data_IF_364539167949
#
_entry.id   IF_364539167949
#
_cell.length_a   1.000
_cell.length_b   1.000
_cell.length_c   1.000
_cell.angle_alpha   90.00
_cell.angle_beta   90.00
_cell.angle_gamma   90.00
#
_symmetry.space_group_name_H-M   'P 1'
#
loop_
_entity.id
_entity.type
_entity.pdbx_description
1 polymer ?
#
# COMPACT_ATOMS: atom_id res chain seq x y z
N UNK A 1 19.15 -8.21 32.34
CA UNK A 1 18.91 -6.78 33.09
C UNK A 1 19.28 -6.19 31.94
N UNK A 2 20.60 -6.08 31.19
CA UNK A 2 21.24 -5.74 30.08
C UNK A 2 20.19 -5.67 28.97
N UNK A 3 19.58 -6.81 28.39
CA UNK A 3 18.82 -6.96 27.46
C UNK A 3 17.54 -6.67 27.73
N UNK A 4 16.74 -5.87 28.77
CA UNK A 4 15.50 -5.78 29.27
C UNK A 4 15.91 -3.97 28.62
N UNK A 5 17.11 -3.49 28.91
CA UNK A 5 17.60 -1.91 28.42
C UNK A 5 17.77 -1.60 27.11
N UNK A 6 18.43 -2.87 26.92
CA UNK A 6 18.16 -2.53 24.83
C UNK A 6 16.97 -2.61 24.61
N UNK A 7 16.06 -4.04 24.60
CA UNK A 7 14.82 -3.78 24.55
C UNK A 7 13.75 -2.77 24.69
N UNK A 8 13.80 -1.96 25.94
CA UNK A 8 12.94 -0.36 25.93
C UNK A 8 13.94 0.69 25.02
N UNK A 9 14.93 0.08 24.82
CA UNK A 9 15.21 0.90 24.14
C UNK A 9 15.26 1.53 22.58
N UNK A 10 15.39 0.02 22.21
CA UNK A 10 14.83 -0.50 20.71
C UNK A 10 13.10 -0.39 20.40
N UNK A 11 12.12 -0.11 21.42
CA UNK A 11 10.66 0.06 21.37
C UNK A 11 11.05 1.94 21.38
N UNK A 12 11.63 2.58 22.21
CA UNK A 12 11.16 4.09 22.12
C UNK A 12 11.86 4.40 20.93
N UNK A 13 12.87 3.93 20.40
CA UNK A 13 13.71 4.47 19.24
C UNK A 13 12.58 3.81 17.80
N UNK A 14 12.09 2.83 18.11
CA UNK A 14 10.88 2.32 16.93
C UNK A 14 9.81 3.32 16.70
N UNK A 15 9.51 3.72 18.11
CA UNK A 15 8.46 4.63 18.06
C UNK A 15 8.54 5.80 17.73
N UNK A 16 9.68 6.60 17.84
CA UNK A 16 9.94 7.87 16.92
C UNK A 16 10.66 7.58 15.70
N UNK A 17 10.93 6.38 15.26
CA UNK A 17 11.05 6.32 14.35
C UNK A 17 9.67 6.19 13.23
N UNK A 18 9.08 5.48 13.47
CA UNK A 18 7.91 5.41 13.12
C UNK A 18 6.95 6.78 12.59
N UNK A 19 7.03 7.90 14.06
CA UNK A 19 6.68 9.11 13.62
C UNK A 19 7.34 9.85 12.67
N UNK A 20 8.73 9.71 12.70
CA UNK A 20 9.59 10.37 11.92
C UNK A 20 9.63 10.12 10.00
N UNK A 21 8.80 8.90 10.19
CA UNK A 21 8.48 8.12 8.58
C UNK A 21 7.26 8.61 8.51
N UNK A 22 6.43 9.37 9.10
CA UNK A 22 5.18 9.09 8.86
C UNK A 22 5.07 10.57 8.57
N UNK A 23 5.53 11.50 8.99
CA UNK A 23 5.65 13.23 8.87
C UNK A 23 6.99 13.30 7.80
N UNK A 24 7.82 12.64 7.32
CA UNK A 24 9.06 12.92 6.63
C UNK A 24 8.35 12.39 5.07
N UNK A 25 7.27 11.44 5.39
CA UNK A 25 7.20 10.76 4.01
C UNK A 25 5.77 11.20 3.36
N UNK A 26 4.66 12.34 4.49
CA UNK A 26 3.70 12.86 4.15
C UNK A 26 4.62 14.08 3.46
N UNK A 27 5.30 14.50 3.73
CA UNK A 27 6.31 15.86 2.96
C UNK A 27 6.60 15.53 2.02
N UNK A 28 7.22 14.15 1.59
CA UNK A 28 7.80 14.34 0.42
C UNK A 28 6.59 13.96 -0.50
N UNK A 29 5.26 13.23 -0.01
CA UNK A 29 4.51 12.84 -1.10
C UNK A 29 3.75 14.36 -1.19
N UNK A 30 3.73 15.54 -0.61
CA UNK A 30 3.28 16.93 -0.87
C UNK A 30 4.64 17.35 -1.68
N UNK A 31 5.57 17.69 -1.86
CA UNK A 31 6.71 18.49 -2.12
C UNK A 31 7.00 18.13 -3.43
N UNK A 32 7.03 16.15 -3.35
CA UNK A 32 8.06 15.90 -4.38
C UNK A 32 6.95 14.96 -5.64
N UNK A 33 5.96 14.53 -5.15
CA UNK A 33 4.65 14.30 -6.06
C UNK A 33 3.49 14.57 -6.29
N UNK A 34 2.45 15.49 -5.62
CA UNK A 34 1.59 16.37 -5.79
C UNK A 34 2.21 17.62 -6.11
N UNK A 35 3.27 18.14 -5.79
CA UNK A 35 3.67 19.30 -6.43
C UNK A 35 3.75 19.44 -8.42
N UNK A 36 4.09 17.96 -8.60
CA UNK A 36 4.24 17.56 -10.47
C UNK A 36 3.07 17.67 -10.73
N UNK A 37 1.25 17.66 -10.11
CA UNK A 37 0.05 18.13 -10.93
C UNK A 37 -0.50 19.37 -9.93
N UNK A 38 0.41 20.90 -10.35
CA UNK A 38 0.06 21.75 -9.82
C UNK A 38 -1.33 22.35 -9.56
N UNK A 39 -2.36 21.93 -10.67
CA UNK A 39 -3.63 22.57 -10.21
C UNK A 39 -4.47 21.33 -9.68
N UNK A 40 -3.92 20.28 -8.85
CA UNK A 40 -4.37 18.97 -8.01
C UNK A 40 -3.74 19.51 -6.18
N UNK A 41 -4.71 19.40 -5.63
CA UNK A 41 -4.37 19.28 -3.88
C UNK A 41 -5.32 17.87 -3.53
N UNK A 42 -5.04 17.19 -2.68
CA UNK A 42 -5.74 16.52 -1.38
C UNK A 42 -4.49 16.57 -0.63
N UNK A 43 -5.93 16.55 0.87
CA UNK A 43 -5.36 16.45 1.75
C UNK A 43 -5.18 14.97 2.73
N UNK A 44 -5.82 13.94 2.06
CA UNK A 44 -5.33 12.50 2.32
C UNK A 44 -4.23 11.82 0.73
N UNK A 45 -3.79 12.77 0.44
CA UNK A 45 -2.86 11.83 -0.79
C UNK A 45 -1.50 11.79 0.07
N UNK A 46 -1.05 12.71 0.99
CA UNK A 46 0.41 12.27 1.84
C UNK A 46 -0.08 11.15 2.82
N UNK A 47 -0.76 10.85 3.34
CA UNK A 47 -0.73 9.62 4.03
C UNK A 47 -1.49 8.45 3.01
N UNK A 48 -1.89 8.47 1.62
CA UNK A 48 -1.94 7.35 1.16
C UNK A 48 -0.70 7.22 0.62
N UNK A 49 0.05 8.04 0.07
CA UNK A 49 1.72 7.90 -0.26
C UNK A 49 2.42 7.17 0.67
N UNK A 50 3.03 7.61 2.05
CA UNK A 50 3.31 7.19 3.56
C UNK A 50 3.08 5.84 3.88
N UNK A 51 1.51 5.96 3.64
CA UNK A 51 0.89 4.35 4.08
C UNK A 51 1.19 3.60 2.87
N UNK A 52 1.18 3.53 1.64
CA UNK A 52 1.55 2.67 0.47
C UNK A 52 3.27 2.51 0.64
N UNK A 53 4.20 3.46 1.03
CA UNK A 53 5.86 2.91 1.24
C UNK A 53 5.73 1.92 2.85
N UNK A 54 5.23 2.29 3.59
CA UNK A 54 4.66 1.39 5.10
C UNK A 54 4.29 -0.04 4.27
N UNK A 55 3.33 -0.11 3.71
CA UNK A 55 3.26 -1.55 2.90
C UNK A 55 4.07 -2.33 2.25
N UNK A 56 4.55 -1.27 1.18
CA UNK A 56 6.11 -1.83 0.31
C UNK A 56 6.90 -2.12 1.30
N UNK A 57 7.28 -1.43 2.51
CA UNK A 57 8.33 -1.54 3.80
C UNK A 57 8.30 -3.50 4.40
N UNK A 58 6.74 -3.54 4.97
CA UNK A 58 5.68 -4.66 5.42
C UNK A 58 6.11 -6.30 4.57
N UNK A 59 6.07 -5.25 3.07
CA UNK A 59 6.19 -6.36 2.26
C UNK A 59 7.20 -7.13 1.65
N UNK A 60 8.41 -6.22 1.59
CA UNK A 60 9.61 -6.59 1.71
C UNK A 60 10.57 -6.81 2.38
N UNK A 61 10.04 -6.88 3.63
CA UNK A 61 10.79 -7.49 5.05
C UNK A 61 9.88 -8.82 4.89
N UNK A 62 8.73 -9.44 5.12
CA UNK A 62 8.60 -10.61 4.36
C UNK A 62 9.07 -11.45 3.68
N UNK A 63 9.13 -10.90 2.40
CA UNK A 63 9.91 -11.64 1.34
C UNK A 63 11.46 -11.66 1.49
N UNK A 64 11.78 -11.07 2.46
CA UNK A 64 13.72 -11.04 2.96
C UNK A 64 13.57 -11.66 4.08
N UNK A 65 12.61 -12.00 4.94
CA UNK A 65 12.42 -13.32 5.81
C UNK A 65 12.19 -14.96 5.65
N UNK A 66 11.28 -14.88 4.25
CA UNK A 66 11.17 -15.93 3.66
C UNK A 66 12.44 -16.77 2.94
N UNK A 67 13.02 -15.96 1.92
CA UNK A 67 13.89 -16.06 1.76
C UNK A 67 15.51 -16.56 2.61
N UNK A 68 15.48 -15.82 3.84
CA UNK A 68 16.47 -15.67 4.67
C UNK A 68 16.10 -17.10 5.56
N UNK A 69 14.94 -17.60 5.94
CA UNK A 69 14.20 -18.79 6.67
C UNK A 69 15.54 -19.72 6.94
N UNK A 70 15.89 -20.60 5.81
CA UNK A 70 16.69 -21.27 5.21
C UNK A 70 18.34 -20.91 5.83
N UNK A 71 18.50 -20.09 5.70
CA UNK A 71 20.15 -19.46 5.81
C UNK A 71 20.19 -19.53 7.45
N UNK A 72 21.59 -20.45 7.93
CA UNK A 72 22.46 -20.96 8.40
C UNK A 72 22.11 -19.94 9.69
N UNK A 73 22.61 -18.45 9.84
CA UNK A 73 22.58 -17.06 10.52
C UNK A 73 21.24 -17.12 11.44
N UNK A 74 19.75 -17.31 10.62
CA UNK A 74 18.34 -17.37 10.85
C UNK A 74 17.74 -18.22 11.18
N UNK A 75 18.50 -19.69 11.05
CA UNK A 75 17.70 -20.65 11.30
C UNK A 75 17.59 -20.90 13.04
N UNK A 76 15.27 -21.00 12.89
CA UNK A 76 15.20 -20.92 14.78
C UNK A 76 14.96 -19.82 15.28
N UNK A 77 15.03 -18.35 14.50
CA UNK A 77 14.74 -17.42 14.92
C UNK A 77 13.11 -17.07 14.34
N UNK A 78 13.28 -17.39 12.42
CA UNK A 78 12.15 -17.62 11.79
C UNK A 78 11.02 -18.07 12.02
N UNK A 79 10.07 -18.14 12.80
CA UNK A 79 9.38 -19.25 13.18
C UNK A 79 8.21 -18.95 12.11
N UNK A 80 7.37 -20.13 12.21
CA UNK A 80 5.86 -20.09 10.83
C UNK A 80 5.04 -19.44 12.39
N UNK A 81 4.65 -18.74 13.42
CA UNK A 81 4.01 -17.83 14.00
C UNK A 81 4.49 -16.33 13.57
N UNK A 82 5.43 -15.86 13.38
CA UNK A 82 6.24 -14.46 12.80
C UNK A 82 5.79 -14.54 11.56
N UNK A 83 5.84 -15.43 10.14
CA UNK A 83 5.70 -15.60 9.26
C UNK A 83 3.80 -15.34 9.41
N UNK A 84 2.95 -15.91 10.09
CA UNK A 84 1.94 -15.57 10.04
C UNK A 84 1.54 -14.19 10.29
N UNK A 85 2.07 -13.59 11.32
CA UNK A 85 1.63 -12.37 12.26
C UNK A 85 2.61 -11.57 10.83
N UNK A 86 3.35 -11.67 10.19
CA UNK A 86 3.77 -10.53 9.06
C UNK A 86 2.71 -10.97 7.58
N UNK A 87 2.21 -11.99 7.74
CA UNK A 87 1.07 -12.19 6.49
C UNK A 87 -0.22 -11.41 7.02
N UNK A 88 -0.78 -11.86 8.64
CA UNK A 88 -1.99 -10.97 8.68
C UNK A 88 -1.06 -8.76 8.66
N UNK A 89 -0.11 -8.76 8.94
CA UNK A 89 0.22 -7.23 8.55
C UNK A 89 0.00 -6.66 7.22
N UNK A 90 0.58 -7.50 6.16
CA UNK A 90 0.48 -7.38 4.84
C UNK A 90 -1.30 -7.10 4.40
N UNK A 91 -1.38 -8.17 5.05
CA UNK A 91 -3.08 -8.08 4.82
C UNK A 91 -3.78 -7.00 5.18
N UNK A 92 -3.73 -6.44 6.39
CA UNK A 92 -4.27 -5.60 7.25
C UNK A 92 -4.01 -4.20 6.84
N UNK A 93 -3.02 -4.30 5.99
CA UNK A 93 -2.69 -2.58 5.26
C UNK A 93 -2.36 -2.86 4.32
N UNK A 94 -2.86 -3.93 3.65
CA UNK A 94 -3.54 -3.82 2.15
C UNK A 94 -4.92 -2.80 2.38
N UNK A 95 -5.83 -3.66 3.29
CA UNK A 95 -6.90 -3.02 3.35
C UNK A 95 -7.18 -1.74 3.57
N UNK A 96 -6.24 -0.97 4.33
CA UNK A 96 -6.60 -0.16 4.82
C UNK A 96 -5.89 0.74 3.99
N UNK A 97 -4.60 0.99 2.80
CA UNK A 97 -4.55 1.74 1.80
C UNK A 97 -5.32 1.75 0.89
N UNK A 98 -6.44 0.38 0.60
CA UNK A 98 -7.78 0.60 -0.27
C UNK A 98 -8.35 1.27 0.38
N UNK A 99 -8.85 1.41 1.65
CA UNK A 99 -9.89 2.77 2.33
C UNK A 99 -9.16 3.89 2.46
N UNK A 100 -7.90 4.58 2.31
CA UNK A 100 -7.09 5.33 1.77
C UNK A 100 -7.56 5.89 0.48
N UNK A 101 -7.27 4.98 -0.79
CA UNK A 101 -7.48 5.48 -1.94
C UNK A 101 -9.03 5.74 -2.01
N UNK A 102 -9.69 4.60 -1.30
CA UNK A 102 -11.44 5.21 -1.66
C UNK A 102 -11.86 5.99 -0.99
N UNK A 103 -11.46 6.83 0.19
CA UNK A 103 -11.73 7.99 0.88
C UNK A 103 -11.36 9.10 0.16
N UNK A 104 -10.01 8.93 -0.43
CA UNK A 104 -9.85 9.81 -1.67
C UNK A 104 -10.68 9.92 -2.75
N UNK A 105 -11.01 8.94 -3.38
CA UNK A 105 -11.44 8.78 -4.71
C UNK A 105 -12.67 9.55 -4.72
N UNK A 106 -13.56 8.97 -3.06
CA UNK A 106 -15.24 9.63 -2.89
C UNK A 106 -15.28 10.73 -2.41
N UNK A 107 -14.55 11.32 -2.12
CA UNK A 107 -14.38 13.37 -1.92
C UNK A 107 -14.28 13.76 -2.84
N UNK A 108 -13.73 13.46 -3.97
CA UNK A 108 -13.01 13.86 -5.09
C UNK A 108 -14.09 13.74 -6.55
N UNK A 109 -15.10 12.44 -6.45
CA UNK A 109 -16.04 12.39 -6.74
C UNK A 109 -17.39 13.37 -6.37
N UNK A 110 -17.97 12.87 -5.20
CA UNK A 110 -18.68 13.55 -4.57
C UNK A 110 -18.48 15.58 -4.67
N UNK A 111 -17.37 15.92 -4.59
CA UNK A 111 -16.98 17.24 -4.66
C UNK A 111 -17.43 17.67 -6.28
N UNK A 112 -16.56 17.02 -7.31
CA UNK A 112 -16.50 17.39 -8.51
C UNK A 112 -15.95 18.76 -9.05
N UNK A 113 -15.10 19.19 -8.11
CA UNK A 113 -14.17 19.88 -8.72
C UNK A 113 -13.40 19.72 -9.60
N UNK A 114 -13.58 20.92 -11.01
CA UNK A 114 -12.71 20.07 -11.89
C UNK A 114 -11.14 20.37 -12.08
N UNK A 115 -10.81 21.24 -10.90
CA UNK A 115 -9.51 21.10 -10.84
C UNK A 115 -8.70 19.87 -10.45
N UNK A 116 -9.44 19.18 -9.34
CA UNK A 116 -9.04 18.11 -8.08
C UNK A 116 -9.63 16.56 -9.41
N UNK A 117 -10.36 16.87 -9.84
CA UNK A 117 -10.76 15.55 -10.93
C UNK A 117 -9.90 15.12 -12.28
N UNK A 118 -9.38 16.40 -12.48
CA UNK A 118 -8.49 15.55 -13.47
C UNK A 118 -7.57 15.31 -13.13
N UNK A 119 -6.70 14.70 -11.92
CA UNK A 119 -6.20 14.28 -11.66
C UNK A 119 -6.83 12.67 -11.54
N UNK A 120 -7.69 12.72 -10.87
CA UNK A 120 -8.13 11.05 -11.17
C UNK A 120 -8.75 10.40 -12.82
N UNK A 121 -9.33 11.33 -13.34
CA UNK A 121 -9.56 11.33 -14.65
C UNK A 121 -8.09 10.51 -15.68
N UNK A 122 -7.30 11.30 -15.82
CA UNK A 122 -5.87 11.03 -16.07
C UNK A 122 -5.18 9.10 -15.69
N UNK A 123 -6.11 8.76 -14.53
CA UNK A 123 -5.14 7.92 -14.07
C UNK A 123 -6.80 6.32 -13.90
N UNK A 124 -7.85 6.95 -13.73
CA UNK A 124 -9.19 5.89 -14.00
C UNK A 124 -9.34 6.05 -15.36
N UNK A 125 -9.55 7.01 -16.01
CA UNK A 125 -10.59 7.69 -17.35
C UNK A 125 -11.92 8.81 -16.85
N UNK A 126 -12.31 9.43 -18.04
CA UNK A 126 -13.67 10.56 -17.86
C UNK A 126 -14.26 9.68 -17.35
N UNK A 127 -14.72 8.11 -17.81
CA UNK A 127 -15.88 7.69 -17.42
C UNK A 127 -16.06 6.87 -15.93
N UNK A 128 -15.35 7.25 -15.23
CA UNK A 128 -15.39 6.53 -14.05
C UNK A 128 -16.20 8.26 -12.93
N UNK A 129 -15.95 8.94 -14.10
CA UNK A 129 -16.46 10.14 -13.34
C UNK A 129 -17.94 10.77 -13.63
N UNK A 130 -17.81 10.42 -15.20
CA UNK A 130 -19.61 10.40 -15.59
C UNK A 130 -20.34 9.09 -15.04
N UNK A 131 -21.67 9.32 -15.14
CA UNK A 131 -22.76 8.74 -14.86
C UNK A 131 -23.02 7.51 -15.65
N UNK A 132 -21.94 7.50 -17.07
CA UNK A 132 -22.08 5.96 -17.97
C UNK A 132 -21.72 4.86 -17.37
N UNK A 133 -22.24 3.76 -16.60
CA UNK A 133 -21.92 2.68 -16.58
C UNK A 133 -21.90 1.28 -18.04
N UNK A 134 -21.51 2.37 -19.37
CA UNK A 134 -20.60 1.58 -20.56
C UNK A 134 -19.85 0.88 -20.46
N UNK A 135 -19.33 -0.67 -20.08
CA UNK A 135 -18.14 -0.91 -20.15
C UNK A 135 -17.76 -1.20 -22.12
N UNK A 136 -18.49 -0.62 -22.77
CA UNK A 136 -17.73 -0.84 -24.00
C UNK A 136 -16.92 0.50 -24.32
N UNK A 137 -16.83 1.26 -23.88
CA UNK A 137 -15.88 2.66 -23.76
C UNK A 137 -14.52 2.16 -23.39
N UNK A 138 -14.74 1.69 -22.36
CA UNK A 138 -13.96 0.96 -21.29
C UNK A 138 -12.40 0.60 -22.13
N UNK A 139 -12.88 -0.30 -23.17
CA UNK A 139 -11.57 -1.39 -24.17
C UNK A 139 -10.95 -0.12 -25.16
N UNK A 140 -11.73 1.01 -25.69
CA UNK A 140 -11.19 2.36 -26.13
C UNK A 140 -10.10 3.18 -25.48
N UNK A 141 -10.41 3.14 -23.94
CA UNK A 141 -9.32 4.06 -23.01
C UNK A 141 -8.29 3.63 -22.77
N UNK A 142 -8.06 1.93 -23.02
CA UNK A 142 -6.96 1.37 -22.53
C UNK A 142 -5.45 1.81 -23.36
N UNK A 143 -5.58 2.51 -23.75
CA UNK A 143 -5.06 3.78 -24.95
C UNK A 143 -4.05 4.75 -23.86
N UNK A 144 -4.59 4.91 -22.61
CA UNK A 144 -3.94 6.40 -21.33
C UNK A 144 -3.22 5.14 -20.74
N UNK A 145 -1.75 5.96 -20.57
CA UNK A 145 -0.76 5.14 -20.19
C UNK A 145 -0.83 4.37 -18.77
N UNK A 146 -1.24 5.69 -18.16
CA UNK A 146 -1.35 5.42 -16.65
C UNK A 146 -2.83 4.84 -15.37
N UNK A 147 -3.89 4.57 -16.96
CA UNK A 147 -5.07 3.87 -16.36
C UNK A 147 -4.57 2.20 -15.88
N UNK A 148 -3.80 1.78 -16.53
CA UNK A 148 -3.15 0.07 -17.14
C UNK A 148 -1.90 -0.07 -15.89
N UNK A 149 -1.65 0.98 -15.39
CA UNK A 149 -0.80 1.16 -14.64
C UNK A 149 -1.40 1.25 -13.16
N UNK A 150 -2.56 1.85 -12.72
CA UNK A 150 -3.04 2.36 -11.72
C UNK A 150 -4.06 0.93 -11.35
N UNK A 151 -4.96 0.47 -12.77
CA UNK A 151 -5.52 -0.90 -12.69
C UNK A 151 -4.57 -1.95 -12.15
N UNK A 152 -3.49 -1.70 -12.67
CA UNK A 152 -1.82 -3.23 -12.24
C UNK A 152 -1.67 -3.34 -10.56
N UNK A 153 -1.66 -1.47 -9.94
CA UNK A 153 -0.93 -1.43 -9.01
C UNK A 153 -2.43 -1.99 -7.82
N UNK A 154 -3.65 -1.60 -8.47
CA UNK A 154 -4.95 -2.11 -7.55
C UNK A 154 -4.97 -3.20 -7.69
N UNK A 155 -5.05 -4.09 -8.25
CA UNK A 155 -5.09 -5.89 -8.18
C UNK A 155 -4.05 -6.61 -7.45
N UNK A 156 -2.71 -5.83 -7.66
CA UNK A 156 -1.84 -6.16 -7.18
C UNK A 156 -1.68 -6.02 -6.05
N UNK A 157 -1.79 -4.93 -5.24
CA UNK A 157 -1.58 -4.33 -3.98
C UNK A 157 -2.90 -5.09 -3.08
N UNK A 158 -3.98 -4.71 -3.86
CA UNK A 158 -5.58 -4.84 -2.82
C UNK A 158 -5.84 -5.87 -3.00
N UNK A 159 -6.62 -6.43 -4.65
CA UNK A 159 -7.37 -7.11 -5.13
C UNK A 159 -6.68 -8.74 -4.78
N UNK A 160 -5.04 -8.69 -5.06
CA UNK A 160 -4.75 -10.36 -4.84
C UNK A 160 -4.56 -10.54 -3.27
N UNK A 161 -4.12 -9.92 -2.72
CA UNK A 161 -3.69 -9.56 -0.90
C UNK A 161 -4.88 -9.88 -0.53
N UNK A 162 -5.71 -9.17 -1.10
CA UNK A 162 -7.40 -9.87 -0.42
C UNK A 162 -7.68 -11.00 -0.29
N UNK A 163 -8.14 -11.27 -1.78
CA UNK A 163 -8.85 -12.81 -1.60
C UNK A 163 -7.66 -14.27 -1.51
N UNK A 164 -6.13 -13.68 -1.61
CA UNK A 164 -5.44 -14.86 -1.19
C UNK A 164 -5.25 -14.82 0.37
N UNK A 165 -5.15 -13.98 0.85
CA UNK A 165 -4.73 -13.41 2.37
C UNK A 165 -6.07 -13.93 3.48
N UNK A 166 -6.97 -14.40 2.85
CA UNK A 166 -8.52 -14.25 3.03
C UNK A 166 -8.60 -15.02 4.79
N UNK A 167 -7.90 -16.35 4.34
CA UNK A 167 -7.78 -17.65 4.62
C UNK A 167 -6.72 -17.54 5.92
N UNK A 168 -6.38 -18.34 6.77
CA UNK A 168 -5.44 -18.42 7.84
C UNK A 168 -4.50 -18.98 7.45
N UNK A 169 -4.91 -20.09 6.65
CA UNK A 169 -3.46 -20.90 5.97
C UNK A 169 -3.37 -20.56 4.73
N UNK A 170 -3.59 -19.46 4.01
CA UNK A 170 -2.36 -19.14 2.94
C UNK A 170 -1.38 -17.77 3.75
N UNK A 171 -2.09 -17.53 4.83
CA UNK A 171 -0.90 -16.50 5.76
C UNK A 171 0.29 -17.72 6.40
N UNK A 172 0.26 -19.09 6.87
CA UNK A 172 1.19 -19.73 7.53
C UNK A 172 2.37 -20.60 6.33
N UNK A 173 1.55 -20.10 5.10
CA UNK A 173 2.06 -20.53 4.03
C UNK A 173 3.05 -19.69 3.23
N UNK A 174 4.65 -20.41 3.24
CA UNK A 174 6.14 -19.48 2.72
C UNK A 174 5.75 -19.33 1.48
N UNK A 175 5.38 -20.03 0.25
CA UNK A 175 5.44 -19.77 -0.58
C UNK A 175 4.28 -18.87 -1.46
N UNK A 176 2.71 -18.80 -0.66
CA UNK A 176 1.83 -18.52 -0.97
C UNK A 176 2.04 -16.67 -0.38
N UNK A 177 2.47 -16.81 0.64
CA UNK A 177 2.84 -15.53 1.47
C UNK A 177 3.99 -14.35 0.42
N UNK A 178 5.21 -15.33 0.42
CA UNK A 178 5.89 -14.68 -0.53
C UNK A 178 5.70 -14.66 -2.11
N UNK A 179 4.62 -15.10 -2.36
CA UNK A 179 4.18 -14.68 -4.25
C UNK A 179 3.52 -13.19 -4.33
N UNK A 180 2.98 -13.17 -2.89
CA UNK A 180 1.70 -12.12 -2.63
C UNK A 180 2.57 -10.76 -2.28
N UNK A 181 3.65 -10.90 -1.28
CA UNK A 181 4.35 -9.89 -0.44
C UNK A 181 5.51 -9.45 -1.87
N UNK A 182 5.53 -10.03 -2.73
CA UNK A 182 6.50 -9.46 -4.06
C UNK A 182 5.88 -8.46 -5.06
#
# INVERSE_FOLDING_TARGET
REREIATRRARKLAAVLALSYAICYSLIGIDMIMSLAAEWVSTMFPAYYAWGGFLSAISMTTVICLVMRNSAALSGQITTSRIHDLGKMVFAFSIFWMYLFWSQYFVIWYANIPEETGFIVNRLGSEFLQDTWYFAGYFTRLAEPYVHVTLAAWFLIWVIPFWVLLGAQPKKTPAILGTVAA
#
